data_IF_370423900315
#
_entry.id   IF_370423900315
#
_cell.length_a   1.000
_cell.length_b   1.000
_cell.length_c   1.000
_cell.angle_alpha   90.00
_cell.angle_beta   90.00
_cell.angle_gamma   90.00
#
_symmetry.space_group_name_H-M   'P 1'
#
loop_
_entity.id
_entity.type
_entity.pdbx_description
1 polymer ?
#
# COMPACT_ATOMS: atom_id res chain seq x y z
N UNK A 1 35.43 -0.72 19.71
CA UNK A 1 34.15 -0.39 20.51
C UNK A 1 32.91 -0.55 19.64
N UNK A 2 31.89 -1.65 20.05
CA UNK A 2 31.42 -1.88 19.21
C UNK A 2 30.29 -0.56 18.65
N UNK A 3 30.08 -0.28 17.30
CA UNK A 3 28.16 0.53 17.22
C UNK A 3 27.16 -0.46 17.56
N UNK A 4 26.96 -0.68 18.60
CA UNK A 4 25.74 -1.31 18.88
C UNK A 4 24.52 -0.63 17.71
N UNK A 5 24.54 -2.03 17.12
CA UNK A 5 23.63 -1.64 15.64
C UNK A 5 21.78 -1.67 15.86
N UNK A 6 21.66 -0.30 16.37
CA UNK A 6 20.35 0.14 16.01
C UNK A 6 19.54 -0.30 14.83
N UNK A 7 20.33 -0.49 13.88
CA UNK A 7 19.27 -0.51 12.61
C UNK A 7 18.60 -2.26 12.58
N UNK A 8 20.05 -2.87 13.28
CA UNK A 8 19.70 -4.39 13.21
C UNK A 8 18.31 -4.79 14.28
N UNK A 9 18.18 -4.37 15.37
CA UNK A 9 17.46 -4.04 16.38
C UNK A 9 15.59 -3.43 15.98
N UNK A 10 15.91 -2.70 15.11
CA UNK A 10 14.81 -1.68 15.25
C UNK A 10 14.12 -3.08 13.50
N UNK A 11 14.65 -4.01 12.55
CA UNK A 11 14.59 -4.89 12.44
C UNK A 11 14.28 -6.04 12.76
N UNK A 12 14.52 -6.70 14.23
CA UNK A 12 14.09 -7.68 15.16
C UNK A 12 12.85 -7.16 15.31
N UNK A 13 12.73 -5.58 15.87
CA UNK A 13 11.33 -5.39 16.74
C UNK A 13 10.29 -4.97 15.82
N UNK A 14 10.58 -4.87 13.88
CA UNK A 14 9.49 -4.43 13.32
C UNK A 14 8.30 -5.45 12.53
N UNK A 15 8.75 -6.86 13.39
CA UNK A 15 7.63 -7.72 13.06
C UNK A 15 7.77 -8.12 11.43
N UNK A 16 7.37 -9.20 11.17
CA UNK A 16 7.52 -9.70 10.14
C UNK A 16 6.57 -8.98 8.94
N UNK A 17 7.18 -9.02 8.01
CA UNK A 17 7.13 -8.28 6.58
C UNK A 17 5.97 -9.17 5.69
N UNK A 18 6.67 -10.35 5.39
CA UNK A 18 5.03 -11.24 5.04
C UNK A 18 4.87 -12.62 6.01
N UNK A 19 3.55 -12.25 6.24
CA UNK A 19 3.34 -13.40 7.33
C UNK A 19 2.81 -15.40 7.21
N UNK A 20 3.19 -15.09 5.69
CA UNK A 20 3.53 -16.70 5.05
C UNK A 20 4.47 -17.10 5.68
N UNK A 21 5.55 -16.14 6.12
CA UNK A 21 6.44 -16.49 6.98
C UNK A 21 6.38 -17.04 8.66
N UNK A 22 5.41 -16.69 9.19
CA UNK A 22 4.74 -16.81 10.59
C UNK A 22 5.01 -18.70 11.20
N UNK A 23 5.22 -18.49 11.96
CA UNK A 23 5.66 -19.97 12.90
C UNK A 23 3.79 -20.49 13.09
N UNK A 24 2.95 -19.59 13.46
CA UNK A 24 2.02 -19.66 13.84
C UNK A 24 0.73 -18.61 13.17
N UNK A 25 -0.14 -18.91 12.82
CA UNK A 25 -1.26 -18.61 11.76
C UNK A 25 -2.84 -18.23 12.58
N UNK A 26 -2.56 -17.94 14.00
CA UNK A 26 -3.92 -18.08 14.64
C UNK A 26 -3.44 -16.26 14.48
N UNK A 27 -5.42 -16.02 15.17
CA UNK A 27 -6.02 -14.86 15.39
C UNK A 27 -4.50 -13.69 15.75
N UNK A 28 -4.81 -14.18 16.78
CA UNK A 28 -3.78 -13.95 17.85
C UNK A 28 -2.19 -13.21 17.66
N UNK A 29 -1.80 -14.39 17.23
CA UNK A 29 -0.47 -14.31 16.10
C UNK A 29 -0.44 -13.46 15.37
N UNK A 30 -1.37 -13.30 14.78
CA UNK A 30 -1.95 -11.87 13.05
C UNK A 30 -2.03 -10.72 13.77
N UNK A 31 -2.95 -10.70 14.79
CA UNK A 31 -3.06 -9.34 15.36
C UNK A 31 -1.69 -8.78 15.97
N UNK A 32 -1.16 -10.09 16.68
CA UNK A 32 -0.04 -9.44 17.60
C UNK A 32 1.06 -8.98 16.44
N UNK A 33 1.81 -9.69 15.01
CA UNK A 33 2.62 -8.89 14.07
C UNK A 33 2.06 -7.52 13.57
N UNK A 34 0.74 -7.47 13.08
CA UNK A 34 0.07 -5.76 12.93
C UNK A 34 0.12 -5.61 13.78
N UNK A 35 0.15 -5.15 15.20
CA UNK A 35 0.32 -4.51 16.27
C UNK A 35 1.87 -3.85 16.47
N UNK A 36 3.06 -4.99 16.25
CA UNK A 36 4.45 -4.38 16.58
C UNK A 36 4.74 -3.94 15.58
N UNK A 37 3.83 -4.03 14.29
CA UNK A 37 4.34 -3.53 12.83
C UNK A 37 3.96 -1.80 12.89
N UNK A 38 2.55 -1.64 13.40
CA UNK A 38 2.04 -0.74 13.32
C UNK A 38 2.60 0.50 14.15
N UNK A 39 3.16 0.09 15.90
CA UNK A 39 3.40 0.66 16.96
C UNK A 39 4.81 1.47 16.05
N UNK A 40 5.35 0.67 15.16
CA UNK A 40 6.81 1.56 14.63
C UNK A 40 6.59 2.15 13.52
N UNK A 41 4.89 2.51 13.18
CA UNK A 41 4.74 3.00 11.93
C UNK A 41 4.72 2.44 10.76
N UNK A 42 4.82 0.62 10.82
CA UNK A 42 4.94 1.12 9.25
C UNK A 42 3.86 -0.63 9.06
N UNK A 43 2.10 0.31 8.40
CA UNK A 43 1.20 0.01 8.36
C UNK A 43 0.92 -1.07 6.91
N UNK A 44 1.92 -1.55 6.40
CA UNK A 44 1.58 -2.15 5.10
C UNK A 44 2.04 -3.58 5.52
N UNK A 45 1.74 -4.73 5.51
CA UNK A 45 2.21 -5.56 5.34
C UNK A 45 1.87 -7.17 5.01
N UNK A 46 2.42 -7.95 4.44
CA UNK A 46 2.07 -9.20 3.07
C UNK A 46 0.94 -10.24 3.95
N UNK A 47 0.55 -10.71 3.80
CA UNK A 47 0.12 -12.26 3.53
C UNK A 47 -0.20 -12.89 1.91
N UNK A 48 1.40 -13.07 1.21
CA UNK A 48 1.29 -13.80 0.20
C UNK A 48 1.53 -12.76 -0.73
N UNK A 49 0.13 -12.68 -2.03
CA UNK A 49 -0.11 -11.82 -2.53
C UNK A 49 -0.83 -10.91 -1.90
N UNK A 50 -1.32 -11.38 -1.15
CA UNK A 50 -2.72 -9.82 -0.29
C UNK A 50 -1.55 -8.99 0.44
N UNK A 51 -2.06 -8.02 0.03
CA UNK A 51 -1.49 -6.50 1.24
C UNK A 51 -2.42 -6.47 2.26
N UNK A 52 -2.22 -6.22 3.51
CA UNK A 52 -2.86 -5.79 4.31
C UNK A 52 -2.41 -4.48 4.79
N UNK A 53 -3.53 -3.61 4.95
CA UNK A 53 -3.14 -2.02 5.45
C UNK A 53 -3.81 -1.59 6.35
N UNK A 54 -3.05 -1.41 7.59
CA UNK A 54 -4.28 -0.44 9.01
C UNK A 54 -3.91 0.89 8.76
N UNK A 55 -5.18 1.63 9.26
CA UNK A 55 -5.06 2.77 8.69
C UNK A 55 -4.57 3.31 9.92
N UNK A 56 -3.66 4.43 9.78
CA UNK A 56 -2.77 5.51 10.57
C UNK A 56 -3.96 6.49 11.14
N UNK A 57 -4.81 6.92 10.86
CA UNK A 57 -5.31 8.15 10.86
C UNK A 57 -4.32 9.68 10.67
N UNK A 58 -3.22 9.60 10.55
CA UNK A 58 -2.06 10.63 9.88
C UNK A 58 -1.39 10.40 8.85
N UNK A 59 -1.02 11.30 8.53
CA UNK A 59 -0.01 11.21 6.62
C UNK A 59 0.79 9.92 7.33
N UNK A 60 1.45 9.26 6.21
CA UNK A 60 2.66 8.70 6.85
C UNK A 60 3.65 8.81 5.65
N UNK A 61 4.71 9.39 5.75
CA UNK A 61 5.84 10.06 5.37
C UNK A 61 6.28 9.11 3.87
N UNK A 62 6.66 7.97 3.97
CA UNK A 62 7.26 6.52 3.14
C UNK A 62 5.91 6.70 2.34
N UNK A 63 4.69 6.99 2.41
CA UNK A 63 3.47 6.79 0.94
C UNK A 63 3.47 7.82 0.16
N UNK A 64 4.10 9.10 0.55
CA UNK A 64 4.58 10.39 -0.22
C UNK A 64 5.03 9.79 -1.67
N UNK A 65 4.81 10.33 -2.82
CA UNK A 65 5.26 10.65 -4.34
C UNK A 65 6.50 9.88 -4.41
N UNK A 66 7.41 10.41 -3.21
CA UNK A 66 8.67 10.20 -3.76
C UNK A 66 9.48 8.87 -3.06
N UNK A 67 8.21 7.83 -3.14
CA UNK A 67 8.61 6.73 -2.71
C UNK A 67 8.57 5.65 -3.73
N UNK A 68 7.96 6.09 -4.48
CA UNK A 68 7.59 5.56 -5.81
C UNK A 68 8.06 5.00 -6.80
N UNK A 69 9.29 5.78 -6.61
CA UNK A 69 10.88 5.58 -7.62
C UNK A 69 11.53 4.15 -7.25
N UNK A 70 11.32 3.90 -5.49
CA UNK A 70 12.05 2.34 -5.14
C UNK A 70 10.81 1.62 -5.24
N UNK A 71 10.11 1.16 -6.22
CA UNK A 71 9.05 -0.03 -6.18
C UNK A 71 8.89 -0.29 -7.68
N UNK A 72 9.78 0.49 -8.98
CA UNK A 72 9.52 0.88 -10.09
C UNK A 72 10.53 -0.21 -10.29
N UNK A 73 10.18 -1.33 -11.57
CA UNK A 73 10.72 -2.21 -12.20
C UNK A 73 10.91 -3.21 -10.39
N UNK A 74 10.53 -3.07 -9.47
CA UNK A 74 10.99 -4.44 -8.53
C UNK A 74 9.92 -5.23 -8.32
N UNK A 75 10.54 -6.57 -8.07
CA UNK A 75 9.72 -7.53 -7.34
C UNK A 75 9.00 -7.32 -6.16
N UNK A 76 8.10 -8.16 -5.47
CA UNK A 76 7.62 -7.54 -4.61
C UNK A 76 8.29 -7.93 -2.78
N UNK A 77 9.47 -9.21 -3.95
CA UNK A 77 10.55 -9.51 -2.72
C UNK A 77 11.22 -8.28 -2.40
N UNK A 78 11.70 -7.23 -3.43
CA UNK A 78 12.84 -6.39 -3.20
C UNK A 78 12.77 -5.42 -2.30
N UNK A 79 11.48 -5.03 -1.74
CA UNK A 79 11.33 -3.44 -1.13
C UNK A 79 10.36 -4.40 -0.01
N UNK A 80 10.23 -3.62 1.36
CA UNK A 80 9.38 -3.21 2.53
C UNK A 80 7.63 -3.58 1.95
N UNK A 81 7.04 -4.02 2.81
CA UNK A 81 5.12 -3.66 1.94
C UNK A 81 4.89 -2.55 1.83
N UNK A 82 4.27 -2.97 0.67
CA UNK A 82 3.31 -1.15 0.25
C UNK A 82 2.64 -1.24 -0.84
N UNK A 83 2.22 -0.55 -0.90
CA UNK A 83 1.01 -0.34 -1.85
C UNK A 83 1.51 0.09 -3.34
N UNK A 84 2.68 0.30 -3.42
CA UNK A 84 3.31 0.74 -4.75
C UNK A 84 3.53 -0.78 -5.25
N UNK A 85 4.54 -1.48 -4.64
CA UNK A 85 4.61 -2.74 -5.13
C UNK A 85 3.06 -4.03 -5.82
N UNK A 86 2.06 -3.58 -5.10
CA UNK A 86 1.06 -3.96 -5.32
C UNK A 86 0.31 -3.31 -6.54
N UNK A 87 0.94 -1.69 -7.14
CA UNK A 87 0.66 -1.03 -7.94
C UNK A 87 1.79 -1.40 -9.60
N UNK A 88 2.66 -1.53 -8.97
CA UNK A 88 4.02 -1.90 -9.43
C UNK A 88 3.39 -3.52 -10.52
N UNK A 89 3.06 -4.47 -9.48
CA UNK A 89 2.97 -5.65 -10.25
C UNK A 89 1.50 -5.81 -11.31
N UNK A 90 0.82 -5.33 -10.70
CA UNK A 90 -0.19 -4.98 -11.77
C UNK A 90 -0.06 -4.36 -12.73
N UNK A 91 0.95 -3.31 -12.72
CA UNK A 91 1.80 -2.34 -14.25
C UNK A 91 2.19 -3.11 -15.01
N UNK A 92 3.33 -4.25 -14.21
CA UNK A 92 4.17 -4.95 -14.89
C UNK A 92 3.14 -6.36 -15.15
N UNK A 93 2.09 -7.12 -14.85
CA UNK A 93 1.59 -7.97 -15.40
C UNK A 93 1.01 -7.55 -16.47
N UNK A 94 0.03 -6.50 -16.56
CA UNK A 94 -0.69 -5.86 -17.79
C UNK A 94 0.23 -5.55 -18.36
N UNK A 95 1.20 -5.31 -18.93
CA UNK A 95 2.43 -4.85 -20.16
C UNK A 95 3.42 -6.34 -20.14
N UNK A 96 3.31 -7.24 -19.24
CA UNK A 96 3.68 -8.31 -20.01
C UNK A 96 3.09 -9.23 -20.59
N UNK A 97 1.73 -9.57 -19.83
CA UNK A 97 0.73 -10.59 -20.11
C UNK A 97 -0.49 -10.19 -21.16
N UNK A 98 0.04 -8.91 -21.35
CA UNK A 98 -1.29 -7.90 -22.19
C UNK A 98 -2.70 -8.25 -21.99
N UNK A 99 -2.84 -8.55 -20.67
CA UNK A 99 -4.19 -8.36 -20.05
C UNK A 99 -4.50 -7.75 -18.85
N UNK A 100 -6.19 -7.51 -19.02
CA UNK A 100 -6.50 -6.55 -17.94
C UNK A 100 -6.29 -7.38 -16.66
N UNK A 101 -6.15 -6.06 -15.79
CA UNK A 101 -5.78 -6.42 -14.62
C UNK A 101 -6.98 -5.20 -13.33
N UNK A 102 -7.15 -6.43 -12.30
CA UNK A 102 -7.97 -5.76 -11.11
C UNK A 102 -7.79 -6.09 -9.62
N UNK A 103 -7.77 -4.79 -9.00
CA UNK A 103 -7.05 -4.53 -7.88
C UNK A 103 -8.27 -4.26 -6.75
N UNK A 104 -9.35 -5.37 -5.85
CA UNK A 104 -10.46 -5.12 -5.23
C UNK A 104 -9.41 -4.54 -3.36
N UNK A 105 -10.13 -3.27 -3.24
CA UNK A 105 -10.01 -2.80 -1.80
C UNK A 105 -11.01 -3.15 -1.07
N UNK A 106 -11.36 -4.16 -0.22
CA UNK A 106 -11.93 -4.45 1.24
C UNK A 106 -11.25 -3.75 2.32
N UNK A 107 -12.66 -3.57 2.90
CA UNK A 107 -12.35 -3.12 4.80
C UNK A 107 -13.48 -2.50 5.22
N UNK A 108 -13.88 -1.89 6.24
CA UNK A 108 -14.88 -1.12 6.95
C UNK A 108 -14.85 0.10 6.19
N UNK A 109 -16.17 0.94 6.89
CA UNK A 109 -16.17 2.48 6.45
C UNK A 109 -14.75 2.89 7.37
N UNK A 110 -14.01 3.84 6.99
CA UNK A 110 -13.18 4.73 7.35
C UNK A 110 -11.68 3.86 7.50
N UNK A 111 -11.48 2.78 6.67
CA UNK A 111 -10.83 2.01 6.82
C UNK A 111 -9.54 2.18 6.23
N UNK A 112 -9.16 3.42 5.20
CA UNK A 112 -8.77 3.94 4.20
C UNK A 112 -8.87 3.34 2.42
N UNK A 113 -9.97 2.38 2.02
CA UNK A 113 -10.40 2.15 0.99
C UNK A 113 -9.97 3.38 -0.35
N UNK A 114 -10.63 4.53 0.11
CA UNK A 114 -10.67 5.32 -1.18
C UNK A 114 -8.83 6.30 -1.02
N UNK A 115 -8.45 6.14 0.32
CA UNK A 115 -6.96 6.45 -0.41
C UNK A 115 -5.97 5.89 -0.83
N UNK A 116 -5.89 4.62 -0.42
CA UNK A 116 -5.71 3.29 -0.96
C UNK A 116 -5.78 3.58 -2.73
N UNK A 117 -6.65 3.33 -3.21
CA UNK A 117 -7.04 3.68 -4.81
C UNK A 117 -6.37 4.60 -5.05
N UNK A 118 -6.05 5.97 -4.62
CA UNK A 118 -5.50 7.23 -5.18
C UNK A 118 -4.39 6.93 -5.11
N UNK A 119 -3.81 5.74 -4.22
CA UNK A 119 -2.30 5.75 -4.14
C UNK A 119 -1.63 4.98 -5.75
N UNK A 120 -2.60 3.74 -5.87
CA UNK A 120 -2.32 2.82 -6.90
C UNK A 120 -2.66 3.41 -8.39
N UNK A 121 -3.63 4.54 -8.35
CA UNK A 121 -3.71 5.20 -9.34
C UNK A 121 -2.98 6.47 -9.26
N UNK A 122 -2.40 7.24 -8.52
CA UNK A 122 -1.25 8.18 -8.79
C UNK A 122 0.23 7.46 -9.05
N UNK A 123 0.27 5.99 -8.64
CA UNK A 123 1.12 5.05 -9.10
C UNK A 123 1.46 4.84 -10.24
N UNK A 124 0.42 4.51 -11.32
CA UNK A 124 0.28 3.94 -12.63
C UNK A 124 0.09 5.18 -13.30
N UNK A 125 -0.39 6.66 -13.15
CA UNK A 125 -0.27 7.12 -13.86
C UNK A 125 1.72 8.28 -13.97
N UNK A 126 2.07 7.51 -13.10
CA UNK A 126 3.79 8.34 -12.85
C UNK A 126 4.17 7.59 -14.03
N UNK A 127 4.26 5.77 -13.60
CA UNK A 127 5.31 5.18 -14.28
C UNK A 127 4.74 5.08 -15.70
N UNK A 128 3.75 4.98 -15.87
CA UNK A 128 2.96 5.03 -17.29
C UNK A 128 3.75 5.89 -18.43
N UNK A 129 4.38 6.80 -17.75
CA UNK A 129 4.77 7.98 -18.82
C UNK A 129 4.17 8.97 -19.49
N UNK A 130 3.25 9.19 -19.62
CA UNK A 130 2.17 9.27 -20.35
C UNK A 130 2.35 11.21 -20.99
N UNK A 131 2.35 11.39 -21.26
CA UNK A 131 2.24 13.14 -21.61
C UNK A 131 1.57 13.53 -21.28
N UNK A 132 1.04 15.16 -21.42
CA UNK A 132 0.02 15.72 -20.86
C UNK A 132 -1.47 15.13 -20.58
N UNK A 133 -1.69 14.11 -21.51
CA UNK A 133 -3.16 14.10 -21.54
C UNK A 133 -3.11 12.99 -20.51
N UNK A 134 -1.93 11.69 -20.06
CA UNK A 134 -2.04 10.60 -18.51
C UNK A 134 -2.44 11.87 -17.55
N UNK A 135 -1.36 12.84 -17.46
CA UNK A 135 -1.50 13.56 -16.34
C UNK A 135 -3.26 14.64 -16.54
N UNK A 136 -3.48 14.65 -17.25
CA UNK A 136 -4.97 15.03 -17.43
C UNK A 136 -5.92 14.47 -16.90
N UNK A 137 -5.65 13.11 -17.38
CA UNK A 137 -6.90 11.46 -16.42
C UNK A 137 -6.55 11.80 -15.32
N UNK A 138 -5.57 11.73 -14.80
CA UNK A 138 -5.08 11.19 -13.24
C UNK A 138 -5.63 12.91 -12.39
N UNK A 139 -5.39 14.35 -12.83
CA UNK A 139 -6.51 14.82 -12.25
C UNK A 139 -7.69 15.09 -12.48
N UNK A 140 -8.73 14.24 -13.29
CA UNK A 140 -9.86 14.44 -13.59
C UNK A 140 -10.21 13.38 -12.53
N UNK A 141 -9.64 11.89 -12.57
CA UNK A 141 -10.16 11.11 -11.65
C UNK A 141 -9.47 11.41 -10.11
N UNK A 142 -8.58 12.23 -9.89
CA UNK A 142 -8.40 12.75 -8.02
C UNK A 142 -9.69 13.59 -8.01
N UNK A 143 -9.60 14.63 -8.70
CA UNK A 143 -10.98 15.81 -8.64
C UNK A 143 -11.88 15.15 -8.85
N UNK A 144 -12.65 13.89 -9.46
CA UNK A 144 -14.05 13.60 -9.17
C UNK A 144 -14.34 12.81 -7.88
N UNK A 145 -13.10 12.55 -7.04
CA UNK A 145 -13.40 11.76 -6.34
C UNK A 145 -14.39 12.99 -5.01
N UNK A 146 -14.06 13.78 -4.53
CA UNK A 146 -15.37 14.87 -3.75
C UNK A 146 -16.81 14.86 -4.17
N UNK A 147 -16.66 14.98 -5.88
CA UNK A 147 -17.91 14.90 -6.32
C UNK A 147 -18.65 13.64 -6.43
N UNK A 148 -18.14 12.72 -6.07
CA UNK A 148 -18.54 10.70 -5.67
C UNK A 148 -18.36 10.89 -4.63
N UNK A 149 -17.67 11.71 -3.68
CA UNK A 149 -17.83 11.36 -2.41
C UNK A 149 -19.18 11.92 -2.03
N UNK A 150 -19.62 13.21 -2.16
CA UNK A 150 -20.76 13.82 -2.03
C UNK A 150 -22.05 13.87 -2.44
N UNK A 151 -22.41 12.84 -3.66
CA UNK A 151 -23.10 12.01 -4.29
C UNK A 151 -23.69 10.64 -3.82
N UNK A 152 -22.23 9.73 -3.12
CA UNK A 152 -22.01 8.60 -2.80
C UNK A 152 -21.88 8.11 -1.40
N UNK A 153 -21.62 8.89 -0.93
CA UNK A 153 -21.56 8.89 0.76
C UNK A 153 -22.80 9.21 1.19
N UNK A 154 -23.25 8.20 2.14
CA UNK A 154 -24.50 8.79 3.27
C UNK A 154 -23.39 8.61 4.64
N UNK A 155 -23.93 9.71 5.42
CA UNK A 155 -23.31 9.19 6.73
C UNK A 155 -24.10 8.17 7.37
N UNK A 156 -23.62 7.31 8.01
CA UNK A 156 -24.16 6.23 8.75
C UNK A 156 -23.93 6.05 10.61
N UNK A 157 -24.50 5.50 11.29
CA UNK A 157 -24.55 5.73 12.61
C UNK A 157 -23.24 5.16 13.26
N UNK A 158 -22.59 4.98 12.49
CA UNK A 158 -21.30 4.58 13.30
C UNK A 158 -20.01 5.75 12.78
#
# INVERSE_FOLDING_TARGET
GAKYDFSRDRERRAGIDDMVFMSKNTDSEISHNLKIRFDVNYIYTYIGPVLIAVNPYKDVEYCRDSHMEKYRGATQMDNAPHIFAIAEDMFSNMLIDSEKQCVIISGESGAGKTVSAKFIMAYIAEVSGGGPNVKRIKDVILQSNPLLEAFGNAKTIR
#
